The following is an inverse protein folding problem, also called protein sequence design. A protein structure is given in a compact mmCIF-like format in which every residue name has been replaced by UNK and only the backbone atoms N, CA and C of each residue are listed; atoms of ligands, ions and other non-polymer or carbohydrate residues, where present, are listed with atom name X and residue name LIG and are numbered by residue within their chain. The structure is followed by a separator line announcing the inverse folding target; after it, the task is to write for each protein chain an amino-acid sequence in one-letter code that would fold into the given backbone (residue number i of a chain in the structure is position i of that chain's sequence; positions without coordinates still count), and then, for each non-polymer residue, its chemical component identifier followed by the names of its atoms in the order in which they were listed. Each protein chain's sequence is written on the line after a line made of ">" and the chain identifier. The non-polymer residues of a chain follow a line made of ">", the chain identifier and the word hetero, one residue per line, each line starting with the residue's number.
data_IF_450031230299
#
_entry.id   IF_450031230299
#
_cell.length_a   1.000
_cell.length_b   1.000
_cell.length_c   1.000
_cell.angle_alpha   90.00
_cell.angle_beta   90.00
_cell.angle_gamma   90.00
#
_symmetry.space_group_name_H-M   'P 1'
#
loop_
_entity.id
_entity.type
_entity.pdbx_description
1 polymer ?
#
# COMPACT_ATOMS: atom_id res chain seq x y z
N UNK A 1 14.79 24.67 -3.31
CA UNK A 1 13.10 24.14 -3.77
C UNK A 1 12.57 25.01 -4.22
N UNK A 2 12.45 25.53 -5.84
CA UNK A 2 11.45 26.39 -6.57
C UNK A 2 10.39 25.62 -7.08
N UNK A 3 9.95 24.48 -6.97
CA UNK A 3 8.65 23.92 -6.76
C UNK A 3 7.81 24.29 -5.80
N UNK A 4 7.88 24.68 -4.68
CA UNK A 4 7.31 25.25 -3.74
C UNK A 4 5.84 26.39 -4.03
N UNK A 5 7.09 27.57 -4.58
CA UNK A 5 6.38 28.33 -5.39
C UNK A 5 5.78 28.66 -6.74
N UNK A 6 5.92 27.49 -7.62
CA UNK A 6 5.01 27.44 -8.93
C UNK A 6 3.69 27.74 -8.85
N UNK A 7 2.99 27.90 -9.95
CA UNK A 7 1.58 27.47 -10.04
C UNK A 7 1.29 26.28 -9.95
N UNK A 8 2.05 25.40 -10.41
CA UNK A 8 1.72 23.85 -10.13
C UNK A 8 1.81 23.21 -9.06
N UNK A 9 2.33 23.92 -7.96
CA UNK A 9 2.44 23.29 -6.52
C UNK A 9 1.42 23.91 -6.11
N UNK A 10 0.46 25.27 -6.67
CA UNK A 10 -0.18 26.08 -5.61
C UNK A 10 -1.84 25.24 -6.11
N UNK A 11 -1.93 24.21 -7.06
CA UNK A 11 -3.18 22.79 -7.68
C UNK A 11 -3.24 21.84 -6.69
N UNK A 12 -2.15 22.08 -5.86
CA UNK A 12 -2.35 21.25 -4.90
C UNK A 12 -2.93 21.31 -3.57
N UNK A 13 -3.04 22.35 -3.10
CA UNK A 13 -3.43 23.49 -1.88
C UNK A 13 -4.26 22.70 -0.96
N UNK A 14 -4.87 21.19 -1.61
CA UNK A 14 -5.42 20.64 -0.81
C UNK A 14 -4.74 18.67 0.04
N UNK A 15 -3.70 18.92 -0.47
CA UNK A 15 -2.86 18.48 0.10
C UNK A 15 -1.99 18.17 1.34
N UNK A 16 -1.72 17.75 2.11
CA UNK A 16 -0.65 17.11 3.49
C UNK A 16 0.22 17.45 2.65
N UNK A 17 1.10 18.53 3.61
CA UNK A 17 2.92 19.07 3.40
C UNK A 17 3.38 17.76 3.28
N UNK A 18 3.56 16.73 4.29
CA UNK A 18 3.94 15.88 4.52
C UNK A 18 4.09 14.86 3.03
N UNK A 19 2.43 14.64 2.52
CA UNK A 19 2.67 13.74 1.45
C UNK A 19 3.25 14.73 0.55
N UNK A 20 2.98 16.23 0.51
CA UNK A 20 3.71 16.62 -0.97
C UNK A 20 5.60 16.28 -0.83
N UNK A 21 5.84 16.90 0.31
CA UNK A 21 7.34 16.79 0.82
C UNK A 21 7.78 15.48 0.44
N UNK A 22 7.15 14.51 0.92
CA UNK A 22 7.44 13.07 1.16
C UNK A 22 7.67 12.25 -1.01
N UNK A 23 6.59 13.02 -1.59
CA UNK A 23 6.16 12.58 -3.09
C UNK A 23 7.43 12.81 -3.88
N UNK A 24 8.10 14.41 -3.61
CA UNK A 24 8.88 14.99 -3.89
C UNK A 24 10.06 14.38 -3.88
N UNK A 25 10.52 14.31 -2.65
CA UNK A 25 11.45 13.52 -2.32
C UNK A 25 12.22 12.02 -2.62
N UNK A 26 10.68 11.38 -2.77
CA UNK A 26 11.02 10.00 -3.33
C UNK A 26 11.10 10.19 -5.07
N UNK A 27 10.68 11.36 -5.12
CA UNK A 27 10.89 11.49 -7.01
C UNK A 27 12.63 11.69 -7.29
N UNK A 28 12.76 12.59 -6.28
CA UNK A 28 14.27 13.09 -6.69
C UNK A 28 15.42 12.37 -6.00
N UNK A 29 14.80 11.39 -5.07
CA UNK A 29 15.99 10.29 -4.80
C UNK A 29 15.84 9.14 -5.46
N UNK A 30 14.97 8.80 -6.95
CA UNK A 30 15.03 8.11 -7.57
C UNK A 30 16.28 7.70 -8.58
N UNK A 31 17.42 7.54 -7.79
CA UNK A 31 18.85 7.09 -8.50
C UNK A 31 19.12 6.65 -10.14
N UNK A 32 18.03 6.13 -10.34
CA UNK A 32 18.08 5.08 -11.88
C UNK A 32 17.95 6.23 -12.68
N UNK A 33 17.30 7.36 -12.59
CA UNK A 33 16.64 8.87 -13.23
C UNK A 33 17.43 9.85 -13.54
N UNK A 34 19.06 9.35 -13.49
CA UNK A 34 20.04 10.99 -13.45
C UNK A 34 19.69 11.75 -14.19
N UNK A 35 18.89 11.89 -15.42
CA UNK A 35 17.94 12.63 -15.87
C UNK A 35 16.48 12.02 -16.39
N UNK A 36 15.69 12.88 -16.34
CA UNK A 36 14.12 12.48 -16.28
C UNK A 36 13.77 12.58 -18.00
N UNK A 37 13.48 11.93 -18.85
CA UNK A 37 13.00 11.51 -20.12
C UNK A 37 12.16 10.59 -19.99
N UNK A 38 11.44 10.76 -21.30
CA UNK A 38 10.01 9.94 -21.62
C UNK A 38 9.79 8.43 -21.36
N UNK A 39 11.04 7.80 -21.54
CA UNK A 39 11.45 6.32 -20.66
C UNK A 39 11.22 6.28 -19.39
N UNK A 40 12.05 7.13 -19.18
CA UNK A 40 12.40 7.10 -17.65
C UNK A 40 11.18 7.51 -16.79
N UNK A 41 10.15 8.70 -17.14
CA UNK A 41 9.07 9.27 -16.69
C UNK A 41 7.82 7.76 -16.44
N UNK A 42 7.40 7.34 -18.09
CA UNK A 42 7.24 5.98 -18.00
C UNK A 42 7.15 4.83 -16.97
N UNK A 43 8.45 4.41 -16.83
CA UNK A 43 8.94 3.70 -15.95
C UNK A 43 8.70 3.95 -14.55
N UNK A 44 8.86 5.09 -13.91
CA UNK A 44 8.10 5.42 -12.91
C UNK A 44 7.05 5.49 -13.05
N UNK A 45 6.05 5.66 -14.05
CA UNK A 45 4.46 6.08 -14.07
C UNK A 45 4.16 3.99 -14.02
N UNK A 46 5.20 2.98 -14.78
CA UNK A 46 4.41 1.66 -14.66
C UNK A 46 4.99 1.36 -13.35
N UNK A 47 5.61 2.09 -12.34
CA UNK A 47 6.64 1.53 -10.70
C UNK A 47 5.10 1.55 -10.04
N UNK A 48 4.52 2.76 -10.48
CA UNK A 48 3.49 3.56 -9.82
C UNK A 48 2.65 2.77 -9.33
N UNK A 49 2.02 2.39 -10.67
CA UNK A 49 0.78 1.64 -11.28
C UNK A 49 0.81 0.17 -10.02
N UNK A 50 2.40 -0.22 -10.35
CA UNK A 50 2.56 -1.91 -9.92
C UNK A 50 3.00 -2.29 -8.65
N UNK A 51 3.24 -0.49 -7.88
CA UNK A 51 3.08 -0.66 -6.24
C UNK A 51 1.82 -0.40 -5.51
N UNK A 52 1.23 -0.13 -6.79
CA UNK A 52 -0.28 0.32 -5.84
C UNK A 52 -0.72 -1.68 -5.88
N UNK A 53 -0.86 -2.21 -4.60
CA UNK A 53 -1.45 -3.63 -4.39
C UNK A 53 -2.83 -3.16 -4.82
N UNK A 54 -3.34 -3.94 -6.26
CA UNK A 54 -5.10 -4.07 -6.39
C UNK A 54 -5.45 -5.20 -5.87
N UNK A 55 -6.07 -4.46 -4.16
CA UNK A 55 -7.07 -5.14 -3.52
C UNK A 55 -8.07 -4.04 -3.67
N UNK A 56 -9.15 -4.13 -3.71
CA UNK A 56 -10.43 -3.53 -4.30
C UNK A 56 -11.04 -2.54 -2.74
N UNK A 57 -9.74 -1.46 -2.68
CA UNK A 57 -10.00 -0.45 -1.46
C UNK A 57 -9.22 0.64 -1.55
N UNK A 58 -11.06 1.47 -1.80
CA UNK A 58 -10.70 2.76 -2.35
C UNK A 58 -9.70 3.69 -1.69
N UNK A 59 -8.98 3.29 -0.19
CA UNK A 59 -7.83 4.02 -0.12
C UNK A 59 -6.65 4.05 -0.75
N UNK A 60 -6.14 2.99 -1.29
CA UNK A 60 -5.09 2.48 -2.28
C UNK A 60 -5.56 3.18 -3.48
N UNK A 61 -6.84 3.07 -3.74
CA UNK A 61 -6.90 3.83 -5.02
C UNK A 61 -6.48 5.27 -5.33
N UNK A 62 -7.02 5.94 -3.93
CA UNK A 62 -7.27 7.10 -3.71
C UNK A 62 -5.61 7.68 -3.17
N UNK A 63 -4.57 7.07 -2.77
CA UNK A 63 -3.28 7.10 -2.37
C UNK A 63 -2.37 7.05 -3.62
N UNK A 64 -2.82 6.02 -4.89
CA UNK A 64 -2.07 5.84 -6.19
C UNK A 64 -2.58 7.32 -6.62
N UNK A 65 -3.57 7.70 -6.85
CA UNK A 65 -4.12 9.18 -7.43
C UNK A 65 -3.93 10.11 -6.87
N UNK A 66 -3.74 10.23 -5.38
CA UNK A 66 -2.51 11.28 -4.57
C UNK A 66 -1.13 11.18 -4.77
N UNK A 67 -0.70 10.35 -5.52
CA UNK A 67 0.71 10.45 -5.60
C UNK A 67 0.58 10.78 -6.92
N UNK A 68 -0.23 10.41 -7.42
CA UNK A 68 0.11 10.49 -9.26
C UNK A 68 -0.31 11.97 -9.49
N UNK A 69 -0.92 13.06 -9.25
CA UNK A 69 -1.58 13.94 -9.28
C UNK A 69 -0.20 15.00 -8.66
N UNK A 70 0.68 14.68 -7.80
CA UNK A 70 1.72 15.71 -7.06
C UNK A 70 2.59 15.61 -8.13
N UNK A 71 3.16 13.91 -8.38
CA UNK A 71 4.27 13.68 -9.91
C UNK A 71 3.57 14.53 -10.86
N UNK A 72 2.23 14.08 -11.59
CA UNK A 72 2.04 15.18 -12.84
C UNK A 72 2.22 16.97 -12.33
N UNK A 73 1.95 17.06 -11.35
CA UNK A 73 2.09 18.74 -10.87
C UNK A 73 3.74 18.80 -11.36
N UNK A 74 5.06 18.02 -10.45
CA UNK A 74 5.90 18.11 -10.29
C UNK A 74 6.69 18.40 -11.94
N UNK A 75 6.38 17.13 -12.71
CA UNK A 75 6.84 17.26 -14.39
C UNK A 75 5.99 18.39 -14.52
N UNK A 76 5.03 18.92 -14.90
CA UNK A 76 4.33 20.09 -15.45
C UNK A 76 5.46 21.10 -14.58
N UNK A 77 5.66 21.27 -14.12
CA UNK A 77 6.62 22.50 -13.34
C UNK A 77 8.12 22.24 -13.73
N UNK A 78 8.65 21.16 -13.85
CA UNK A 78 10.11 20.81 -14.33
C UNK A 78 10.11 21.07 -16.14
N UNK A 79 8.97 21.11 -16.73
CA UNK A 79 9.03 21.38 -17.97
C UNK A 79 8.55 22.72 -18.15
N UNK A 80 8.27 23.41 -17.61
CA UNK A 80 7.35 25.13 -17.74
C UNK A 80 9.24 25.43 -17.27
N UNK A 81 9.95 24.81 -16.41
CA UNK A 81 11.26 25.34 -16.69
C UNK A 81 12.37 25.39 -17.09
N UNK A 82 12.03 24.60 -17.76
CA UNK A 82 12.84 23.73 -19.25
C UNK A 82 14.28 22.58 -18.43
N UNK A 83 13.31 22.44 -17.34
CA UNK A 83 14.87 21.05 -16.56
C UNK A 83 14.33 19.92 -17.16
N UNK A 84 12.88 19.37 -18.00
CA UNK A 84 12.50 18.35 -18.46
C UNK A 84 13.48 18.31 -20.63
N UNK A 85 14.09 17.14 -21.11
CA UNK A 85 14.37 17.15 -22.25
C UNK A 85 13.25 16.54 -23.55
N UNK A 86 11.79 17.61 -22.75
CA UNK A 86 11.09 17.24 -22.91
C UNK A 86 10.14 18.04 -23.80
N UNK A 87 8.91 18.30 -24.61
CA UNK A 87 8.34 19.12 -25.49
C UNK A 87 6.60 18.87 -23.97
N UNK A 88 6.05 20.30 -23.62
CA UNK A 88 4.86 20.21 -23.07
C UNK A 88 3.89 19.01 -23.28
N UNK A 89 3.77 19.05 -25.17
CA UNK A 89 2.90 18.41 -25.79
C UNK A 89 3.11 16.48 -25.53
N UNK A 90 4.62 16.61 -25.33
CA UNK A 90 5.10 15.13 -25.04
C UNK A 90 4.70 14.79 -23.96
N UNK A 91 4.55 15.26 -22.89
CA UNK A 91 4.72 15.35 -21.35
C UNK A 91 2.86 14.99 -21.59
N UNK A 92 1.90 15.83 -21.95
CA UNK A 92 0.85 16.05 -22.12
C UNK A 92 0.46 14.54 -22.69
N UNK A 93 0.74 14.05 -23.69
CA UNK A 93 0.28 12.47 -24.34
C UNK A 93 0.52 11.63 -23.30
N UNK A 94 2.01 11.72 -22.62
CA UNK A 94 2.29 10.69 -21.94
C UNK A 94 1.47 10.29 -20.61
N UNK A 95 1.13 11.52 -19.62
CA UNK A 95 0.55 11.86 -18.90
C UNK A 95 -1.20 10.86 -19.19
N UNK A 96 -1.86 11.51 -20.10
CA UNK A 96 -3.12 11.30 -20.43
C UNK A 96 -3.05 9.96 -20.93
N UNK A 97 -2.10 9.66 -21.93
CA UNK A 97 -1.93 7.43 -21.38
C UNK A 97 -2.23 6.66 -20.47
N UNK A 98 -1.12 7.36 -19.82
CA UNK A 98 -1.37 6.80 -18.39
C UNK A 98 -2.67 6.52 -17.54
N UNK A 99 -3.18 8.30 -17.87
CA UNK A 99 -4.63 8.40 -17.01
C UNK A 99 -5.55 7.77 -17.90
N UNK A 100 -6.01 7.39 -19.23
CA UNK A 100 -6.60 6.43 -19.51
C UNK A 100 -6.71 4.96 -19.21
N UNK A 101 -5.37 4.32 -19.40
CA UNK A 101 -4.88 3.30 -19.31
C UNK A 101 -5.52 3.02 -17.55
N UNK A 102 -5.06 3.26 -16.74
CA UNK A 102 -5.76 3.36 -15.41
C UNK A 102 -6.89 4.11 -15.13
N UNK A 103 -7.82 4.56 -15.90
CA UNK A 103 -9.15 5.35 -15.28
C UNK A 103 -8.97 6.32 -14.51
N UNK A 104 -7.88 7.03 -14.08
CA UNK A 104 -7.64 8.12 -13.32
C UNK A 104 -8.52 9.38 -13.76
N UNK A 105 -9.36 9.18 -13.37
CA UNK A 105 -10.03 10.48 -13.98
C UNK A 105 -10.43 11.67 -12.96
N UNK A 106 -10.29 11.66 -11.19
CA UNK A 106 -10.71 12.37 -10.19
C UNK A 106 -9.36 13.05 -9.72
N UNK A 107 -9.54 13.77 -9.10
CA UNK A 107 -8.77 14.81 -7.86
C UNK A 107 -9.34 14.13 -6.25
N UNK A 108 -8.95 13.08 -5.58
CA UNK A 108 -9.20 12.58 -4.12
C UNK A 108 -9.05 13.89 -3.59
N UNK A 109 -10.70 13.83 -2.15
CA UNK A 109 -10.68 15.00 -1.32
C UNK A 109 -9.75 14.23 -0.24
N UNK A 110 -9.18 15.42 0.63
CA UNK A 110 -8.54 14.65 2.13
C UNK A 110 -9.65 15.40 3.11
N UNK A 111 -10.29 14.14 3.91
CA UNK A 111 -10.75 14.34 5.20
C UNK A 111 -9.56 14.91 5.70
N UNK A 112 -10.11 15.88 7.02
CA UNK A 112 -8.71 16.36 8.23
C UNK A 112 -8.13 14.35 8.87
N UNK A 113 -7.29 14.12 8.23
CA UNK A 113 -6.59 13.28 8.75
C UNK A 113 -6.54 12.69 10.15
N UNK A 114 -7.31 11.65 10.96
CA UNK A 114 -7.00 11.99 12.51
C UNK A 114 -5.58 12.33 13.14
N UNK A 115 -6.07 13.28 14.19
CA UNK A 115 -4.69 14.12 14.77
C UNK A 115 -3.98 13.59 15.86
N UNK A 116 -4.68 12.41 16.36
CA UNK A 116 -4.26 11.42 17.26
C UNK A 116 -3.03 9.94 17.03
N UNK A 117 -3.21 9.92 16.10
CA UNK A 117 -1.78 8.76 15.73
C UNK A 117 -0.76 8.96 15.59
N UNK A 118 0.57 8.71 16.14
CA UNK A 118 1.69 9.04 16.05
C UNK A 118 1.98 9.05 14.29
N UNK A 119 3.17 9.83 14.41
CA UNK A 119 3.57 10.12 12.81
C UNK A 119 3.85 9.02 12.20
N UNK A 120 3.66 8.12 10.92
CA UNK A 120 4.35 7.31 10.17
C UNK A 120 5.70 7.57 10.23
N UNK A 121 6.68 6.47 9.85
CA UNK A 121 8.34 6.19 10.32
C UNK A 121 8.11 5.42 8.71
N UNK A 122 8.96 5.67 7.78
CA UNK A 122 9.87 4.77 7.49
C UNK A 122 10.58 3.65 7.93
N UNK A 123 11.79 3.76 9.06
CA UNK A 123 12.16 3.28 9.85
C UNK A 123 11.47 2.33 10.23
N UNK A 124 10.29 2.66 10.57
CA UNK A 124 9.53 1.38 11.67
C UNK A 124 8.53 0.05 10.29
N UNK A 125 7.95 0.93 9.14
CA UNK A 125 7.65 0.13 8.22
C UNK A 125 8.62 -0.79 7.53
N UNK A 126 10.14 -0.47 7.75
CA UNK A 126 11.18 -1.43 6.98
C UNK A 126 11.75 -2.29 8.60
N UNK A 127 11.14 -1.74 9.21
CA UNK A 127 11.24 -3.01 11.09
C UNK A 127 10.58 -3.94 10.95
N UNK A 128 9.23 -3.64 10.17
CA UNK A 128 8.16 -4.49 10.09
C UNK A 128 8.14 -5.48 9.38
N UNK A 129 8.65 -4.76 8.12
CA UNK A 129 9.11 -5.82 6.89
C UNK A 129 10.30 -6.83 6.95
N UNK A 130 11.28 -6.39 8.06
CA UNK A 130 12.58 -7.27 8.40
C UNK A 130 12.03 -8.80 9.56
N UNK A 131 11.12 -7.46 10.31
CA UNK A 131 10.54 -8.64 11.39
C UNK A 131 9.57 -9.53 11.23
N UNK A 132 8.96 -9.21 9.69
CA UNK A 132 7.77 -10.17 9.06
C UNK A 132 8.32 -11.24 8.61
N UNK A 133 9.92 -11.03 7.71
CA UNK A 133 10.21 -12.04 6.43
C UNK A 133 10.90 -12.56 7.39
N UNK A 134 11.56 -12.11 8.39
CA UNK A 134 12.44 -12.98 9.59
C UNK A 134 11.71 -14.30 9.90
N UNK A 135 10.65 -14.01 10.72
CA UNK A 135 9.92 -14.73 11.39
C UNK A 135 9.16 -16.18 9.94
N UNK A 136 8.55 -15.27 9.02
CA UNK A 136 8.23 -15.87 7.65
C UNK A 136 9.69 -17.31 7.40
N UNK A 137 10.68 -16.30 6.95
CA UNK A 137 12.02 -17.07 6.52
C UNK A 137 12.59 -18.33 7.36
N UNK A 138 12.23 -18.19 8.83
CA UNK A 138 12.84 -18.83 9.70
C UNK A 138 11.55 -20.22 9.83
N UNK A 139 10.32 -19.97 10.22
CA UNK A 139 9.18 -20.62 9.67
C UNK A 139 9.72 -21.82 9.06
N UNK A 140 9.92 -21.16 7.51
CA UNK A 140 9.75 -22.23 6.16
C UNK A 140 10.99 -22.80 6.82
N UNK A 141 12.14 -22.24 6.95
CA UNK A 141 13.55 -23.04 7.16
C UNK A 141 13.14 -24.70 7.65
N UNK A 142 12.27 -24.32 8.69
CA UNK A 142 11.39 -25.36 9.92
C UNK A 142 10.77 -26.11 9.03
N UNK A 143 9.65 -25.52 8.46
CA UNK A 143 8.69 -26.33 7.99
C UNK A 143 8.90 -27.18 6.50
N UNK A 144 7.97 -28.33 6.43
CA UNK A 144 8.40 -29.47 5.03
C UNK A 144 7.28 -28.70 4.22
N UNK A 145 6.27 -27.82 4.21
CA UNK A 145 5.23 -27.89 3.52
C UNK A 145 5.56 -26.49 3.08
N UNK A 146 5.47 -26.60 1.33
CA UNK A 146 6.17 -25.22 0.83
C UNK A 146 5.31 -24.56 0.23
N UNK A 147 3.96 -24.86 -0.42
CA UNK A 147 3.11 -24.51 -0.80
C UNK A 147 2.09 -23.70 -0.50
N UNK A 148 1.04 -23.91 0.80
CA UNK A 148 0.75 -22.83 1.75
C UNK A 148 1.22 -21.73 2.27
N UNK A 149 2.88 -21.90 2.00
CA UNK A 149 3.71 -20.91 2.54
C UNK A 149 3.72 -19.60 1.55
N UNK A 150 3.34 -19.47 0.31
CA UNK A 150 3.52 -18.04 0.25
C UNK A 150 2.24 -17.44 -0.23
N UNK A 151 0.79 -17.56 0.23
CA UNK A 151 -0.50 -17.30 0.76
C UNK A 151 -0.24 -16.90 2.03
N UNK A 152 0.51 -17.19 2.70
CA UNK A 152 0.28 -17.02 4.46
C UNK A 152 1.90 -15.20 4.67
N UNK A 153 2.22 -15.38 3.89
CA UNK A 153 3.61 -14.47 3.34
C UNK A 153 2.96 -13.33 3.02
N UNK A 154 2.25 -13.65 2.21
CA UNK A 154 1.37 -12.19 1.59
C UNK A 154 0.37 -11.70 2.63
N UNK A 155 -0.46 -12.47 3.50
CA UNK A 155 -1.51 -12.52 4.42
C UNK A 155 -0.53 -11.81 5.51
N UNK A 156 0.46 -12.13 5.97
CA UNK A 156 1.32 -11.62 7.33
C UNK A 156 1.87 -10.14 7.22
N UNK A 157 2.59 -10.30 5.87
CA UNK A 157 3.22 -8.69 5.22
C UNK A 157 2.16 -8.17 5.12
N UNK A 158 0.99 -8.31 4.43
CA UNK A 158 -0.39 -6.95 4.57
C UNK A 158 -1.02 -6.88 5.41
N UNK A 159 -1.24 -7.40 6.65
CA UNK A 159 -1.70 -7.47 7.38
C UNK A 159 -1.32 -6.82 8.97
N UNK A 160 0.37 -6.53 8.51
CA UNK A 160 1.17 -6.28 9.14
C UNK A 160 1.30 -4.28 8.62
N UNK A 161 1.15 -4.11 7.54
CA UNK A 161 1.28 -3.05 6.66
C UNK A 161 -0.05 -2.27 7.21
N UNK A 162 -1.35 -3.10 6.62
CA UNK A 162 -2.32 -1.95 6.69
C UNK A 162 -2.41 -1.57 8.72
N UNK A 163 -2.17 -2.61 9.60
CA UNK A 163 -2.30 -2.86 11.06
C UNK A 163 -0.82 -1.23 11.00
N UNK A 164 -0.41 -1.11 10.67
CA UNK A 164 1.00 -0.09 10.89
C UNK A 164 0.60 1.16 9.97
N UNK A 165 -0.39 1.17 9.02
CA UNK A 165 -0.56 2.44 8.12
C UNK A 165 -2.08 2.72 8.69
N UNK A 166 -2.60 1.88 9.28
CA UNK A 166 -3.87 2.42 10.20
C UNK A 166 -4.02 2.91 11.59
N UNK A 167 -3.16 1.88 12.28
CA UNK A 167 -3.13 2.27 13.59
C UNK A 167 -1.05 2.59 14.42
N UNK A 168 -0.22 2.95 13.64
CA UNK A 168 0.69 2.97 13.78
C UNK A 168 1.74 1.98 14.94
N UNK A 169 1.01 0.41 14.98
CA UNK A 169 1.02 -0.31 15.65
C UNK A 169 2.12 -1.47 15.51
N UNK A 170 3.17 -2.02 15.75
CA UNK A 170 4.00 -2.87 15.36
C UNK A 170 3.47 -4.60 15.95
N UNK A 171 3.86 -5.51 15.28
CA UNK A 171 3.28 -6.80 15.63
C UNK A 171 3.38 -6.99 17.43
N UNK A 172 4.16 -6.74 17.74
CA UNK A 172 4.55 -6.82 19.47
C UNK A 172 3.47 -5.83 20.22
N UNK A 173 2.61 -4.96 19.50
CA UNK A 173 2.00 -3.91 20.36
C UNK A 173 0.80 -4.08 19.91
N UNK A 174 0.28 -5.10 18.99
CA UNK A 174 -1.03 -5.33 18.42
C UNK A 174 -2.13 -5.41 19.35
N UNK A 175 -3.36 -5.53 19.17
CA UNK A 175 -4.30 -5.43 20.15
C UNK A 175 -5.89 -6.17 19.63
N UNK A 176 -6.27 -6.79 20.29
CA UNK A 176 -7.20 -7.30 19.62
C UNK A 176 -8.42 -6.84 18.40
N UNK A 177 -8.63 -5.76 19.10
CA UNK A 177 -9.49 -4.47 18.00
C UNK A 177 -8.98 -4.16 16.84
N UNK A 178 -7.92 -3.51 16.79
CA UNK A 178 -6.73 -3.32 15.97
C UNK A 178 -6.75 -4.54 14.71
N UNK A 179 -6.38 -5.17 15.28
CA UNK A 179 -6.50 -6.97 14.35
C UNK A 179 -7.71 -7.12 13.83
N UNK A 180 -8.86 -7.08 14.72
CA UNK A 180 -10.05 -7.49 13.88
C UNK A 180 -10.57 -6.43 12.63
N UNK A 181 -10.41 -5.24 13.20
CA UNK A 181 -10.53 -3.85 12.30
C UNK A 181 -9.94 -4.34 11.24
N UNK A 182 -8.44 -4.77 11.19
CA UNK A 182 -7.60 -4.60 9.93
C UNK A 182 -8.57 -6.08 9.29
N UNK A 183 -8.66 -6.84 9.62
CA UNK A 183 -8.78 -8.04 8.95
C UNK A 183 -10.47 -7.58 8.37
N UNK A 184 -11.42 -6.95 9.13
CA UNK A 184 -12.49 -6.88 7.77
C UNK A 184 -12.16 -5.86 6.37
N UNK A 185 -11.36 -4.99 6.99
CA UNK A 185 -11.02 -4.06 5.74
C UNK A 185 -10.18 -4.82 4.71
N UNK A 186 -9.63 -6.13 5.23
CA UNK A 186 -8.97 -6.75 3.93
C UNK A 186 -9.49 -7.99 3.55
N UNK A 187 -10.61 -8.51 4.48
CA UNK A 187 -12.00 -9.29 3.56
C UNK A 187 -13.02 -8.58 2.24
N UNK A 188 -12.85 -6.88 2.47
CA UNK A 188 -13.92 -6.61 1.69
C UNK A 188 -13.36 -6.23 0.57
N UNK A 189 -11.62 -6.45 0.57
CA UNK A 189 -10.93 -6.69 -0.71
C UNK A 189 -10.92 -7.61 -1.80
N UNK A 190 -11.00 -9.01 -1.82
CA UNK A 190 -10.50 -9.90 -2.20
C UNK A 190 -11.36 -10.83 -2.57
N UNK A 191 -11.44 -11.71 -3.70
CA UNK A 191 -12.92 -12.31 -4.30
C UNK A 191 -13.64 -13.59 -3.22
N UNK A 192 -14.86 -13.71 -2.95
CA UNK A 192 -15.06 -14.23 -2.16
C UNK A 192 -14.13 -15.95 -1.70
N UNK A 193 -13.63 -15.40 -0.18
CA UNK A 193 -12.52 -16.25 -0.04
C UNK A 193 -13.57 -17.46 1.01
N UNK A 194 -13.17 -18.63 0.47
CA UNK A 194 -14.02 -20.22 0.71
C UNK A 194 -13.83 -19.96 2.66
N UNK A 195 -14.91 -20.17 3.06
CA UNK A 195 -14.53 -20.42 4.77
C UNK A 195 -13.66 -21.43 4.86
N UNK A 196 -13.54 -22.74 4.00
CA UNK A 196 -12.33 -23.55 4.15
C UNK A 196 -10.73 -22.43 3.93
N UNK A 197 -11.03 -21.76 3.27
CA UNK A 197 -9.29 -20.94 2.71
C UNK A 197 -8.91 -20.37 3.80
N UNK A 198 -10.48 -19.80 4.64
CA UNK A 198 -9.85 -19.10 5.89
C UNK A 198 -9.24 -19.62 7.26
N UNK A 199 -10.17 -20.92 7.19
CA UNK A 199 -9.82 -22.00 8.04
C UNK A 199 -8.23 -22.44 7.82
N UNK A 200 -8.10 -23.38 6.87
CA UNK A 200 -6.51 -23.53 6.32
C UNK A 200 -5.33 -22.20 6.46
N UNK A 201 -5.76 -20.96 6.19
CA UNK A 201 -4.68 -19.97 6.54
C UNK A 201 -4.25 -19.40 7.66
N UNK A 202 -5.58 -19.36 8.28
CA UNK A 202 -5.36 -19.43 10.11
C UNK A 202 -4.90 -20.13 10.73
N UNK A 203 -4.69 -21.25 10.59
CA UNK A 203 -4.37 -22.47 11.09
C UNK A 203 -2.97 -22.48 10.80
N UNK A 204 -2.31 -22.36 9.60
CA UNK A 204 -0.99 -22.00 9.30
C UNK A 204 -0.44 -20.93 9.93
N UNK A 205 -1.15 -19.26 9.96
CA UNK A 205 -1.03 -18.49 10.85
C UNK A 205 -0.53 -18.96 12.60
N UNK A 206 -1.51 -19.57 12.74
CA UNK A 206 -1.51 -20.17 14.31
C UNK A 206 0.18 -21.14 14.53
N UNK A 207 0.58 -21.71 13.92
CA UNK A 207 1.70 -22.30 13.34
C UNK A 207 2.72 -21.41 13.64
N UNK A 208 2.77 -20.59 12.39
CA UNK A 208 3.79 -19.16 12.70
C UNK A 208 4.09 -18.98 13.89
N UNK A 209 3.03 -18.25 14.59
CA UNK A 209 2.42 -17.78 15.57
C UNK A 209 3.51 -18.82 17.13
N UNK A 210 3.04 -20.00 17.01
CA UNK A 210 3.17 -20.78 17.86
C UNK A 210 4.81 -20.87 17.87
N UNK A 211 5.64 -20.65 16.39
CA UNK A 211 7.40 -20.95 16.19
C UNK A 211 7.80 -19.49 16.56
N UNK A 212 7.37 -18.40 16.50
CA UNK A 212 7.62 -17.33 16.98
C UNK A 212 8.22 -17.49 18.42
N UNK A 213 6.56 -17.46 19.08
CA UNK A 213 6.77 -17.51 20.68
C UNK A 213 7.76 -18.68 21.09
N UNK A 214 7.90 -19.86 20.69
CA UNK A 214 9.04 -20.79 20.47
C UNK A 214 10.21 -20.31 20.75
N UNK A 215 10.55 -19.24 19.41
CA UNK A 215 12.09 -18.30 19.26
C UNK A 215 12.07 -17.09 20.39
N UNK A 216 11.24 -17.10 21.00
CA UNK A 216 11.27 -15.88 22.37
C UNK A 216 10.77 -14.46 21.22
N UNK A 217 10.63 -14.54 20.18
CA UNK A 217 10.41 -12.99 19.44
C UNK A 217 9.52 -12.73 19.47
N UNK A 218 8.37 -12.88 20.30
CA UNK A 218 6.93 -12.98 19.77
C UNK A 218 7.09 -13.59 21.81
N UNK A 219 5.44 -12.70 22.49
CA UNK A 219 5.44 -13.04 23.88
C UNK A 219 4.42 -14.27 23.41
N UNK A 220 3.91 -15.30 24.58
CA UNK A 220 3.23 -15.93 24.52
C UNK A 220 1.21 -15.78 24.30
N UNK A 221 1.39 -14.42 25.27
CA UNK A 221 0.17 -13.40 25.07
C UNK A 221 -0.23 -12.96 24.10
N UNK A 222 0.69 -12.33 23.45
CA UNK A 222 0.65 -11.47 21.77
C UNK A 222 0.10 -12.46 20.99
N UNK A 223 0.70 -13.86 20.88
CA UNK A 223 0.13 -14.61 19.83
C UNK A 223 -1.54 -14.83 19.82
N UNK A 224 -1.54 -15.31 21.77
CA UNK A 224 -2.98 -15.66 21.78
C UNK A 224 -3.75 -14.77 21.39
N UNK A 225 -3.47 -13.31 21.42
CA UNK A 225 -4.32 -12.04 21.13
C UNK A 225 -4.50 -12.29 19.56
N UNK A 226 -3.60 -12.75 18.67
CA UNK A 226 -3.44 -12.77 17.39
C UNK A 226 -4.44 -14.02 16.57
N UNK A 227 -4.32 -15.32 17.94
CA UNK A 227 -4.90 -16.19 16.86
C UNK A 227 -6.52 -15.84 17.19
N UNK A 228 -6.95 -15.26 18.33
CA UNK A 228 -8.24 -15.44 19.15
C UNK A 228 -8.84 -14.47 18.31
N UNK A 229 -8.46 -13.63 17.77
CA UNK A 229 -8.69 -12.62 16.76
C UNK A 229 -9.10 -13.23 15.50
N UNK A 230 -8.53 -13.87 15.25
CA UNK A 230 -8.55 -14.89 13.69
C UNK A 230 -9.81 -15.46 13.79
N UNK A 231 -9.56 -16.01 15.07
CA UNK A 231 -10.82 -17.03 15.00
C UNK A 231 -12.45 -16.14 14.81
N UNK A 232 -12.26 -15.18 15.83
CA UNK A 232 -13.55 -14.19 15.33
C UNK A 232 -13.43 -13.95 14.16
N UNK A 233 -12.89 -13.24 13.60
CA UNK A 233 -12.79 -12.91 11.79
C UNK A 233 -13.63 -13.46 11.50
N UNK A 234 -13.16 -15.20 11.72
CA UNK A 234 -14.02 -16.18 10.41
C UNK A 234 -15.49 -16.50 10.96
N UNK A 235 -15.65 -16.24 12.28
CA UNK A 235 -17.27 -15.91 12.80
C UNK A 235 -17.91 -14.96 12.39
N UNK A 236 -17.20 -13.60 12.16
CA UNK A 236 -17.85 -12.38 11.50
C UNK A 236 -17.99 -12.28 10.31
N UNK A 237 -16.85 -12.94 9.46
CA UNK A 237 -17.10 -12.94 7.89
C UNK A 237 -17.96 -13.80 7.84
N UNK A 238 -18.00 -14.77 7.91
CA UNK A 238 -19.24 -15.96 7.70
C UNK A 238 -20.63 -15.27 7.80
N UNK A 239 -20.66 -14.52 8.92
CA UNK A 239 -22.23 -13.65 9.14
C UNK A 239 -22.02 -12.54 8.14
N UNK A 240 -21.17 -11.58 7.89
CA UNK A 240 -21.09 -10.70 7.29
C UNK A 240 -21.17 -11.17 5.44
N UNK A 241 -20.47 -12.19 5.18
CA UNK A 241 -20.43 -12.86 3.53
C UNK A 241 -22.19 -13.78 3.19
N UNK A 242 -23.23 -14.09 4.65
CA UNK A 242 -24.42 -14.24 4.19
C UNK A 242 -24.89 -12.79 3.61
N UNK A 243 -25.00 -11.65 4.16
CA UNK A 243 -25.06 -10.20 3.29
C UNK A 243 -24.64 -10.04 2.14
N UNK A 244 -24.07 -10.45 1.47
CA UNK A 244 -23.28 -10.12 0.06
C UNK A 244 -24.35 -10.90 -1.00
N UNK A 245 -25.90 -10.43 -0.57
CA UNK A 245 -26.89 -11.02 -2.10
C UNK A 245 -26.10 -10.00 -3.22
N UNK A 246 -26.25 -11.33 -4.30
CA UNK A 246 -26.16 -11.17 -5.86
C UNK A 246 -26.86 -10.20 -6.65
N UNK A 247 -27.64 -9.43 -5.82
CA UNK A 247 -28.38 -8.88 -6.12
C UNK A 247 -28.67 -6.96 -6.51
N UNK A 248 -27.71 -6.13 -5.73
CA UNK A 248 -27.14 -5.05 -6.00
C UNK A 248 -26.51 -4.56 -7.38
N UNK A 249 -27.40 -3.87 -7.93
CA UNK A 249 -26.11 -3.70 -9.95
C UNK A 249 -25.31 -2.48 -9.44
N UNK A 250 -23.83 -3.38 -10.17
CA UNK A 250 -22.44 -2.99 -10.43
C UNK A 250 -22.78 -1.66 -10.18
N UNK A 251 -22.65 -0.41 -8.98
CA UNK A 251 -22.14 0.78 -9.24
C UNK A 251 -21.31 0.86 -10.27
N UNK A 252 -20.95 1.89 -11.23
CA UNK A 252 -19.70 1.68 -12.30
C UNK A 252 -18.67 2.25 -11.47
N UNK A 253 -17.27 2.03 -11.54
CA UNK A 253 -16.12 2.53 -10.97
C UNK A 253 -16.04 3.88 -10.47
N UNK A 254 -16.85 4.68 -11.38
CA UNK A 254 -16.59 6.23 -11.68
C UNK A 254 -17.51 6.49 -10.88
N UNK A 255 -18.81 5.81 -10.33
CA UNK A 255 -19.46 6.22 -9.20
C UNK A 255 -19.05 6.06 -7.95
N UNK A 256 -18.34 5.14 -7.50
CA UNK A 256 -17.71 4.37 -6.26
C UNK A 256 -16.51 5.71 -5.79
N UNK A 257 -15.86 6.11 -7.02
CA UNK A 257 -14.72 7.05 -6.25
C UNK A 257 -15.30 8.07 -6.36
N UNK A 258 -16.15 8.76 -6.87
CA UNK A 258 -16.83 10.25 -7.29
C UNK A 258 -16.69 11.11 -5.90
N UNK A 259 -16.58 10.38 -4.60
CA UNK A 259 -16.69 11.33 -3.56
C UNK A 259 -15.79 10.53 -2.55
N UNK A 260 -15.05 9.81 -3.24
CA UNK A 260 -14.11 9.28 -2.35
C UNK A 260 -13.17 10.18 -1.40
N UNK A 261 -13.03 10.06 -0.10
CA UNK A 261 -12.07 10.95 0.44
C UNK A 261 -11.26 10.12 1.16
N UNK A 262 -9.75 10.48 1.11
CA UNK A 262 -8.59 10.00 1.93
C UNK A 262 -8.69 10.51 3.23
N UNK A 263 -9.00 9.42 4.03
CA UNK A 263 -9.18 9.35 5.72
C UNK A 263 -7.83 9.41 5.86
N UNK A 264 -6.64 8.34 5.50
CA UNK A 264 -5.50 8.19 6.17
C UNK A 264 -4.08 8.23 5.13
N UNK A 265 -3.50 9.54 5.82
CA UNK A 265 -2.21 9.48 5.25
C UNK A 265 -0.77 8.30 5.43
N UNK A 266 -1.37 7.19 5.71
CA UNK A 266 -0.61 6.14 6.22
C UNK A 266 -0.51 5.36 4.57
N UNK A 267 -1.56 5.56 3.98
CA UNK A 267 -1.41 4.79 3.17
C UNK A 267 -0.81 4.98 1.70
N UNK A 268 -0.66 6.63 1.49
CA UNK A 268 -0.19 7.51 0.82
C UNK A 268 1.79 7.12 1.07
N UNK A 269 1.92 7.00 2.32
CA UNK A 269 3.08 7.28 2.77
C UNK A 269 3.87 5.64 2.59
N UNK A 270 2.98 4.69 2.98
CA UNK A 270 3.14 3.43 2.50
C UNK A 270 3.60 3.38 0.52
N UNK A 271 2.72 3.58 0.01
CA UNK A 271 2.88 3.75 -1.28
C UNK A 271 4.36 4.33 -1.75
N UNK A 272 4.64 5.64 -1.24
CA UNK A 272 5.87 6.43 -1.35
C UNK A 272 6.78 4.77 -0.68
N UNK A 273 6.62 4.40 -0.04
CA UNK A 273 7.68 3.22 0.85
C UNK A 273 8.36 2.27 -0.16
N UNK A 274 6.98 1.81 -0.66
CA UNK A 274 7.12 0.59 -1.18
C UNK A 274 7.84 1.30 -3.01
N UNK A 275 7.66 2.37 -3.96
CA UNK A 275 8.37 3.21 -4.69
C UNK A 275 9.80 3.27 -4.41
N UNK A 276 10.16 3.51 -3.29
CA UNK A 276 11.23 3.87 -2.71
C UNK A 276 12.34 2.69 -2.57
N UNK A 277 12.06 1.57 -2.37
CA UNK A 277 12.05 0.45 -1.63
C UNK A 277 12.32 -0.42 -3.65
N UNK A 278 11.74 -0.12 -3.99
CA UNK A 278 11.36 -0.91 -5.89
C UNK A 278 12.98 -0.37 -6.35
N UNK A 279 12.80 1.88 -6.18
CA UNK A 279 14.32 2.00 -6.89
C UNK A 279 15.53 1.68 -6.47
N UNK A 280 15.55 1.42 -5.32
CA UNK A 280 16.83 1.02 -4.46
C UNK A 280 17.41 -0.03 -4.61
N UNK A 281 16.97 -1.17 -5.03
CA UNK A 281 17.18 -2.81 -5.23
C UNK A 281 18.03 -3.07 -6.49
N UNK A 282 18.07 -1.86 -7.71
CA UNK A 282 19.24 -2.62 -8.94
C UNK A 282 20.53 -2.58 -8.31
N UNK A 283 21.13 -3.13 -7.72
CA UNK A 283 22.35 -3.79 -8.01
C UNK A 283 22.51 -5.53 -8.24
N UNK A 284 21.61 -6.26 -7.61
CA UNK A 284 21.33 -7.55 -7.96
C UNK A 284 20.32 -8.39 -8.43
N UNK A 285 19.29 -7.46 -8.87
CA UNK A 285 18.05 -8.15 -8.77
C UNK A 285 17.24 -8.09 -10.48
N UNK A 286 17.96 -7.55 -11.51
CA UNK A 286 17.90 -7.69 -12.64
C UNK A 286 17.05 -8.77 -13.73
N UNK A 287 15.93 -9.65 -13.10
CA UNK A 287 15.62 -10.95 -13.65
C UNK A 287 14.34 -10.78 -12.88
N UNK A 288 13.92 -10.00 -12.27
CA UNK A 288 12.52 -10.13 -11.63
C UNK A 288 11.65 -9.01 -11.98
N UNK A 289 11.59 -8.10 -12.47
CA UNK A 289 10.41 -7.65 -13.23
C UNK A 289 9.60 -8.55 -14.15
N UNK A 290 8.32 -8.46 -13.61
CA UNK A 290 7.37 -9.40 -14.43
C UNK A 290 6.70 -8.38 -15.85
N UNK A 291 7.50 -8.71 -16.65
CA UNK A 291 6.77 -8.54 -18.23
C UNK A 291 5.90 -10.05 -17.93
#
# INVERSE_FOLDING_TARGET
>A
MEFTQSSEYKVLYNYPQSTLKMTIEVIDDFELLQSWDEDSISKFLVLLENTSEYSYNPEVDGALLAVYNIVKAYFNYLVTENKLEMSREQLQDLLEYFEKENELYFLPRFNNVQTGLKKWSWQTAYEIDLTIDKWINAYNKASKERIIQANLFEYMRNLSKQIYDCYRLTPNNWNRKVIEETIIISSLSQPVMTKDYCLARNKEVANLLNYVVSQQWMKERQANIINQSLQASIKDASETLTHFDDSEPEMSYADKVRDFSITNEGFILRLLYEIDKFATRDEEADDRLPF
#
